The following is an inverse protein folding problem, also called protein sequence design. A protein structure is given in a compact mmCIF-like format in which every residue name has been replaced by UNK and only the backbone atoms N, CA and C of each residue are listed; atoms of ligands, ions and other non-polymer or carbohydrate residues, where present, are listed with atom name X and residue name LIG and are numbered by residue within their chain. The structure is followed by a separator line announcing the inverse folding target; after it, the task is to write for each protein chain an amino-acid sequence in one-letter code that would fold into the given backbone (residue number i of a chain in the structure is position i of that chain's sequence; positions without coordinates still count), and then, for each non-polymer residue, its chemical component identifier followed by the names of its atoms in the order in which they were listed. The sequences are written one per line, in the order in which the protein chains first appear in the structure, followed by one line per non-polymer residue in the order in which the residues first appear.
data_IF_548344856757
#
_entry.id   IF_548344856757
#
_cell.length_a   1.000
_cell.length_b   1.000
_cell.length_c   1.000
_cell.angle_alpha   90.00
_cell.angle_beta   90.00
_cell.angle_gamma   90.00
#
_symmetry.space_group_name_H-M   'P 1'
#
loop_
_entity.id
_entity.type
_entity.pdbx_description
1 polymer ?
#
# COMPACT_ATOMS: atom_id res chain seq x y z
N UNK A 1 3.14 8.23 -20.06
CA UNK A 1 3.58 10.03 -19.42
C UNK A 1 4.96 10.13 -19.32
N UNK A 2 5.46 9.79 -18.89
CA UNK A 2 6.65 10.47 -19.05
C UNK A 2 7.56 10.53 -20.51
N UNK A 3 7.17 10.27 -21.21
CA UNK A 3 8.01 11.03 -22.65
C UNK A 3 6.88 12.10 -23.15
N UNK A 4 5.97 12.87 -22.39
CA UNK A 4 5.69 13.78 -22.82
C UNK A 4 5.92 15.22 -21.95
N UNK A 5 5.83 16.19 -22.41
CA UNK A 5 6.39 17.34 -21.12
C UNK A 5 5.34 17.32 -20.12
N UNK A 6 5.97 18.12 -19.61
CA UNK A 6 4.83 18.18 -18.14
C UNK A 6 4.20 19.03 -18.29
N UNK A 7 4.05 20.03 -19.01
CA UNK A 7 2.77 21.08 -19.33
C UNK A 7 1.72 20.61 -19.87
N UNK A 8 1.80 19.16 -20.71
CA UNK A 8 0.97 19.32 -21.74
C UNK A 8 0.31 17.58 -20.63
N UNK A 9 0.98 17.40 -19.91
CA UNK A 9 0.04 16.13 -19.47
C UNK A 9 -1.00 15.71 -19.02
N UNK A 10 -1.44 16.91 -18.59
CA UNK A 10 -2.96 17.11 -17.64
C UNK A 10 -3.66 17.34 -19.16
N UNK A 11 -3.65 18.32 -19.85
CA UNK A 11 -4.46 18.66 -21.05
C UNK A 11 -4.48 16.65 -22.17
N UNK A 12 -3.48 16.15 -22.33
CA UNK A 12 -3.14 14.99 -23.11
C UNK A 12 -4.39 13.86 -21.97
N UNK A 13 -3.95 14.00 -21.02
CA UNK A 13 -5.00 12.85 -20.23
C UNK A 13 -6.31 13.07 -20.50
N UNK A 14 -6.45 14.14 -20.22
CA UNK A 14 -7.98 14.58 -19.91
C UNK A 14 -8.83 14.06 -21.19
N UNK A 15 -8.02 14.92 -22.50
CA UNK A 15 -8.47 14.78 -23.72
C UNK A 15 -8.07 13.36 -24.00
N UNK A 16 -7.69 12.26 -23.83
CA UNK A 16 -7.89 10.64 -24.13
C UNK A 16 -8.89 10.24 -23.10
N UNK A 17 -8.92 10.59 -21.72
CA UNK A 17 -10.25 10.11 -21.02
C UNK A 17 -11.42 10.06 -21.60
N UNK A 18 -11.88 11.73 -22.19
CA UNK A 18 -13.04 12.09 -22.75
C UNK A 18 -13.12 11.34 -23.75
N UNK A 19 -12.02 10.92 -24.46
CA UNK A 19 -12.10 9.67 -25.95
C UNK A 19 -13.15 8.24 -25.54
N UNK A 20 -12.19 8.14 -24.28
CA UNK A 20 -13.05 6.48 -23.89
C UNK A 20 -14.12 6.57 -23.49
N UNK A 21 -14.72 7.98 -22.59
CA UNK A 21 -15.65 7.97 -22.04
C UNK A 21 -16.87 7.97 -22.73
N UNK A 22 -16.24 9.04 -24.01
CA UNK A 22 -17.67 9.18 -25.00
C UNK A 22 -17.97 7.91 -26.02
N UNK A 23 -16.86 6.76 -26.49
CA UNK A 23 -16.95 5.87 -27.04
C UNK A 23 -17.52 4.75 -26.19
N UNK A 24 -17.61 4.63 -25.04
CA UNK A 24 -17.99 4.04 -23.54
C UNK A 24 -19.35 4.29 -24.02
N UNK A 25 -19.93 4.94 -24.14
CA UNK A 25 -21.17 5.50 -24.43
C UNK A 25 -22.35 5.37 -22.92
N UNK A 26 -21.46 5.36 -21.69
CA UNK A 26 -22.48 5.13 -20.67
C UNK A 26 -22.77 3.55 -20.42
N UNK A 27 -22.46 2.98 -21.44
CA UNK A 27 -22.28 0.98 -20.93
C UNK A 27 -21.40 0.06 -20.28
N UNK A 28 -20.28 1.19 -19.46
CA UNK A 28 -19.34 0.92 -18.11
C UNK A 28 -18.78 2.22 -17.86
N UNK A 29 -18.42 1.89 -16.26
CA UNK A 29 -18.29 2.85 -15.88
C UNK A 29 -16.72 2.83 -15.64
N UNK A 30 -15.88 4.22 -16.20
CA UNK A 30 -14.59 4.24 -16.76
C UNK A 30 -13.72 4.69 -15.72
N UNK A 31 -12.65 4.08 -14.84
CA UNK A 31 -12.02 4.97 -14.20
C UNK A 31 -10.22 4.86 -15.27
N UNK A 32 -9.61 6.23 -15.38
CA UNK A 32 -8.59 6.20 -16.12
C UNK A 32 -7.38 6.56 -15.27
N UNK A 33 -6.06 5.90 -15.79
CA UNK A 33 -4.83 6.30 -15.01
C UNK A 33 -4.20 6.43 -15.68
N UNK A 34 -3.76 8.29 -15.63
CA UNK A 34 -1.91 8.37 -16.03
C UNK A 34 -0.90 7.45 -15.24
N UNK A 35 -0.18 6.41 -15.76
CA UNK A 35 0.57 6.16 -15.75
C UNK A 35 1.77 6.26 -16.50
N UNK A 36 3.31 6.03 -16.15
CA UNK A 36 4.92 5.27 -16.52
C UNK A 36 5.13 4.42 -15.50
N UNK A 37 5.97 3.49 -16.55
CA UNK A 37 7.11 2.22 -15.75
C UNK A 37 8.32 3.20 -15.01
N UNK A 38 8.74 4.28 -15.44
CA UNK A 38 9.86 5.25 -14.57
C UNK A 38 9.05 5.96 -12.91
N UNK A 39 8.18 5.94 -12.68
CA UNK A 39 7.73 6.66 -12.24
C UNK A 39 6.57 6.02 -11.12
N UNK A 40 5.86 6.08 -9.84
CA UNK A 40 5.26 5.82 -8.75
C UNK A 40 4.01 5.78 -9.47
N UNK A 41 3.83 6.65 -10.30
CA UNK A 41 2.21 6.08 -10.92
C UNK A 41 1.76 4.73 -11.24
N UNK A 42 2.58 4.18 -11.79
CA UNK A 42 2.15 2.50 -11.77
C UNK A 42 1.78 1.89 -10.71
N UNK A 43 2.61 2.16 -9.48
CA UNK A 43 2.00 1.65 -8.55
C UNK A 43 0.77 1.98 -8.02
N UNK A 44 0.39 3.16 -7.93
CA UNK A 44 -1.02 3.91 -7.72
C UNK A 44 -1.88 3.10 -8.63
N UNK A 45 -2.06 3.43 -10.15
CA UNK A 45 -3.41 2.47 -10.59
C UNK A 45 -3.31 0.89 -10.09
N UNK A 46 -2.50 0.41 -10.15
CA UNK A 46 -2.12 -1.07 -9.42
C UNK A 46 -2.32 -1.12 -8.60
N UNK A 47 -2.41 -0.52 -7.30
CA UNK A 47 -2.95 -0.76 -5.99
C UNK A 47 -4.44 -0.32 -5.96
N UNK A 48 -4.93 0.44 -6.92
CA UNK A 48 -6.66 0.80 -6.97
C UNK A 48 -7.35 0.11 -7.07
N UNK A 49 -6.60 -1.03 -8.62
CA UNK A 49 -7.34 -1.66 -9.05
C UNK A 49 -7.40 -3.19 -8.44
N UNK A 50 -6.41 -3.50 -7.92
CA UNK A 50 -6.16 -4.55 -6.89
C UNK A 50 -7.31 -4.69 -5.43
N UNK A 51 -7.20 -3.23 -5.06
CA UNK A 51 -8.14 -2.45 -3.93
C UNK A 51 -9.66 -3.16 -4.43
N UNK A 52 -10.02 -2.92 -5.71
CA UNK A 52 -11.71 -3.63 -5.78
C UNK A 52 -11.93 -4.56 -6.09
N UNK A 53 -10.71 -5.42 -6.09
CA UNK A 53 -10.67 -7.30 -6.14
C UNK A 53 -10.74 -7.43 -4.76
N UNK A 54 -10.29 -7.12 -4.09
CA UNK A 54 -10.19 -7.57 -2.28
C UNK A 54 -11.66 -7.21 -2.06
N UNK A 55 -12.26 -8.40 -1.70
CA UNK A 55 -13.16 -8.87 -0.52
C UNK A 55 -12.72 -7.92 1.11
N UNK A 56 -13.97 -7.03 1.66
CA UNK A 56 -13.79 -6.98 3.08
C UNK A 56 -12.85 -6.23 3.41
N UNK A 57 -12.25 -5.08 2.61
CA UNK A 57 -11.70 -4.28 2.72
C UNK A 57 -12.08 -3.03 3.67
N UNK A 58 -12.68 -2.93 3.95
CA UNK A 58 -14.06 -2.27 4.94
C UNK A 58 -13.48 -2.52 6.91
N UNK A 59 -13.52 -4.04 6.43
CA UNK A 59 -13.27 -4.78 7.60
C UNK A 59 -11.38 -4.47 7.61
N UNK A 60 -10.60 -4.98 6.77
CA UNK A 60 -9.82 -4.84 6.84
C UNK A 60 -9.05 -3.42 7.41
N UNK A 61 -9.85 -2.34 7.03
CA UNK A 61 -9.54 -0.76 7.15
C UNK A 61 -9.73 -1.16 9.19
N UNK A 62 -11.14 -0.97 9.42
CA UNK A 62 -11.43 -1.46 10.79
C UNK A 62 -10.65 -1.76 11.60
N UNK A 63 -9.94 -3.36 11.34
CA UNK A 63 -9.13 -4.03 12.04
C UNK A 63 -7.88 -2.90 12.29
N UNK A 64 -7.25 -2.50 10.68
CA UNK A 64 -5.87 -1.83 11.00
C UNK A 64 -6.28 -0.53 11.96
N UNK A 65 -7.31 0.40 12.13
CA UNK A 65 -7.90 1.14 12.81
C UNK A 65 -7.46 0.58 14.43
N UNK A 66 -7.98 -0.59 14.76
CA UNK A 66 -8.00 -0.79 16.22
C UNK A 66 -6.74 -1.57 16.30
N UNK A 67 -5.73 -2.15 15.75
CA UNK A 67 -4.24 -2.22 15.72
C UNK A 67 -3.51 -0.73 15.92
N UNK A 68 -3.55 0.34 15.28
CA UNK A 68 -3.13 1.51 14.94
C UNK A 68 -3.36 2.26 16.03
N UNK A 69 -4.58 2.01 16.79
CA UNK A 69 -5.24 2.67 17.99
C UNK A 69 -4.10 1.89 19.11
N UNK A 70 -4.71 0.39 19.37
CA UNK A 70 -3.95 -0.58 20.16
C UNK A 70 -2.10 -0.13 20.44
N UNK A 71 -1.56 0.78 19.11
CA UNK A 71 0.05 0.69 19.41
C UNK A 71 0.78 2.14 19.19
N UNK A 72 -0.75 3.36 19.76
CA UNK A 72 -0.33 4.54 19.57
C UNK A 72 -0.01 4.90 18.68
N UNK A 73 0.43 4.40 16.89
CA UNK A 73 0.89 4.46 16.16
C UNK A 73 0.11 5.53 14.86
N UNK A 74 1.11 6.30 14.76
CA UNK A 74 0.68 7.33 13.75
C UNK A 74 -0.03 6.99 11.97
N UNK A 75 0.33 5.74 11.76
CA UNK A 75 0.02 5.03 10.53
C UNK A 75 0.40 3.73 10.90
N UNK A 76 -1.14 2.80 9.80
CA UNK A 76 -0.56 1.39 9.67
C UNK A 76 -0.27 1.28 8.19
N UNK A 77 0.25 0.75 7.15
CA UNK A 77 0.28 0.29 5.79
C UNK A 77 0.46 -1.01 5.76
N UNK A 78 -0.42 -1.98 5.23
CA UNK A 78 -0.58 -3.35 4.60
C UNK A 78 -0.51 -3.12 3.17
N UNK A 79 0.32 -3.97 2.62
CA UNK A 79 1.09 -4.57 1.60
C UNK A 79 0.83 -5.85 1.04
N UNK A 80 0.55 -5.89 -0.33
CA UNK A 80 0.61 -7.59 -0.73
C UNK A 80 2.32 -8.01 -1.05
N UNK A 81 2.68 -8.94 -0.10
CA UNK A 81 4.04 -9.50 -0.03
C UNK A 81 4.67 -9.59 -1.27
N UNK A 82 4.17 -9.99 -2.48
CA UNK A 82 5.47 -10.09 -3.75
C UNK A 82 5.54 -9.03 -4.58
N UNK A 83 4.36 -7.72 -4.34
CA UNK A 83 4.06 -6.58 -5.64
C UNK A 83 4.53 -5.89 -4.51
N UNK A 84 4.42 -5.66 -3.44
CA UNK A 84 4.12 -4.72 -2.19
C UNK A 84 3.32 -3.35 -2.62
N UNK A 85 2.47 -4.04 -3.52
CA UNK A 85 0.82 -3.14 -3.50
C UNK A 85 0.41 -3.40 -2.18
N UNK A 86 -0.26 -1.85 -2.26
CA UNK A 86 -1.18 -1.05 -0.87
C UNK A 86 -2.24 -1.80 -1.11
N UNK A 87 -2.61 -2.93 0.25
CA UNK A 87 -4.28 -3.21 -0.18
C UNK A 87 -4.69 -2.55 0.94
N UNK A 88 -4.14 -2.41 2.21
CA UNK A 88 -5.42 -1.05 2.72
C UNK A 88 -3.77 -0.54 4.07
N UNK A 89 -4.52 0.88 4.54
CA UNK A 89 -3.97 1.23 5.24
C UNK A 89 -5.16 2.13 6.81
N UNK A 90 -4.15 2.88 7.28
CA UNK A 90 -5.25 3.75 8.20
C UNK A 90 -3.88 4.62 9.10
N UNK A 91 -4.55 6.05 9.15
CA UNK A 91 -4.14 6.93 9.57
C UNK A 91 -4.51 7.68 10.57
N UNK A 92 -3.59 8.10 11.74
CA UNK A 92 -3.97 8.59 12.30
C UNK A 92 -3.94 10.33 12.27
N UNK A 93 -2.64 10.50 11.56
CA UNK A 93 -2.26 11.87 10.80
C UNK A 93 -2.39 11.64 9.98
N UNK A 94 -2.96 13.09 9.59
CA UNK A 94 -3.08 13.28 7.81
C UNK A 94 -1.87 13.62 7.33
N UNK A 95 -1.44 13.31 6.35
CA UNK A 95 0.05 13.35 5.62
C UNK A 95 0.03 14.33 4.32
N UNK A 96 0.82 15.17 4.19
CA UNK A 96 0.92 16.11 2.92
C UNK A 96 0.84 15.81 1.52
N UNK A 97 1.54 14.18 1.18
CA UNK A 97 1.80 13.69 0.46
C UNK A 97 0.86 12.73 0.02
N UNK A 98 0.33 12.87 -1.03
CA UNK A 98 -0.91 11.96 -1.12
C UNK A 98 -0.50 10.76 -2.03
N UNK A 99 0.66 10.74 -2.70
CA UNK A 99 1.57 9.03 -3.22
C UNK A 99 2.37 8.91 -2.82
N UNK A 100 2.39 9.08 -1.56
CA UNK A 100 3.66 8.58 -0.50
C UNK A 100 3.52 7.04 -0.44
N UNK A 101 2.37 6.52 -0.67
CA UNK A 101 2.05 4.94 -0.54
C UNK A 101 2.39 4.19 -2.11
N UNK A 102 2.63 4.59 -2.85
CA UNK A 102 3.17 4.27 -3.93
C UNK A 102 4.76 4.30 -3.95
N UNK A 103 5.27 5.54 -3.35
CA UNK A 103 6.50 6.04 -3.18
C UNK A 103 7.04 4.97 -2.79
N UNK A 104 6.40 4.73 -1.29
CA UNK A 104 6.89 3.65 -0.56
C UNK A 104 6.89 2.17 -0.94
N UNK A 105 6.09 1.87 -1.87
CA UNK A 105 6.04 0.56 -2.07
C UNK A 105 6.79 0.46 -3.16
N UNK A 106 7.20 1.69 -3.88
CA UNK A 106 8.99 1.63 -4.98
C UNK A 106 9.98 1.76 -4.10
N UNK A 107 9.96 2.41 -3.07
CA UNK A 107 11.37 2.41 -2.47
C UNK A 107 11.41 1.07 -2.05
N UNK A 108 10.39 0.05 -1.43
CA UNK A 108 10.72 -0.94 -1.08
C UNK A 108 10.99 -2.40 -1.89
N UNK A 109 10.18 -2.16 -2.63
CA UNK A 109 9.71 -2.90 -3.82
C UNK A 109 11.48 -2.89 -4.63
N UNK A 110 12.25 -1.93 -4.97
CA UNK A 110 13.50 -1.50 -5.65
C UNK A 110 14.77 -2.28 -4.88
N UNK A 111 14.20 -2.12 -3.12
CA UNK A 111 15.30 -2.81 -2.20
C UNK A 111 15.50 -3.96 -2.33
N UNK A 112 14.01 -4.32 -2.50
CA UNK A 112 14.22 -6.11 -2.32
C UNK A 112 14.37 -6.63 -3.60
N UNK A 113 14.25 -5.77 -4.38
CA UNK A 113 14.81 -6.85 -5.70
C UNK A 113 16.90 -6.73 -5.99
N UNK A 114 16.83 -5.60 -5.07
CA UNK A 114 18.58 -5.10 -4.87
C UNK A 114 19.05 -6.92 -4.42
N UNK A 115 18.18 -7.05 -3.02
CA UNK A 115 18.31 -8.30 -1.99
C UNK A 115 18.34 -9.37 -2.73
N UNK A 116 17.45 -9.74 -3.72
CA UNK A 116 17.48 -10.82 -4.44
C UNK A 116 18.60 -10.72 -5.49
N UNK A 117 18.88 -9.73 -6.18
CA UNK A 117 20.22 -9.90 -6.60
C UNK A 117 21.32 -10.47 -6.02
N UNK A 118 21.54 -10.08 -4.67
CA UNK A 118 22.78 -10.36 -3.81
C UNK A 118 22.45 -11.58 -3.21
N UNK A 119 20.84 -12.32 -4.01
CA UNK A 119 20.98 -13.88 -3.23
C UNK A 119 20.89 -13.74 -1.55
N UNK A 120 20.31 -12.84 -1.16
CA UNK A 120 19.15 -12.55 0.22
C UNK A 120 18.03 -12.30 -0.01
N UNK A 121 17.32 -12.41 1.10
CA UNK A 121 15.97 -12.06 1.24
C UNK A 121 15.39 -11.18 2.05
N UNK A 122 14.75 -10.11 1.58
CA UNK A 122 14.24 -9.15 2.80
C UNK A 122 13.32 -9.86 3.66
N UNK A 123 13.98 -9.26 5.17
CA UNK A 123 12.69 -10.14 6.17
C UNK A 123 12.06 -9.04 6.79
N UNK A 124 12.83 -7.84 7.13
CA UNK A 124 12.16 -6.72 7.48
C UNK A 124 12.82 -5.23 7.48
N UNK A 125 12.59 -3.77 7.92
CA UNK A 125 13.51 -3.08 7.95
C UNK A 125 12.86 -2.02 8.98
N UNK A 126 13.79 -1.30 9.53
CA UNK A 126 13.82 -0.57 10.77
C UNK A 126 14.39 0.65 10.11
N UNK A 127 13.43 2.19 10.00
CA UNK A 127 13.80 3.19 9.79
C UNK A 127 13.98 4.01 11.41
N UNK A 128 14.86 4.55 12.33
CA UNK A 128 14.67 5.98 13.06
C UNK A 128 15.21 6.86 12.61
N UNK A 129 14.61 8.47 13.16
CA UNK A 129 15.14 9.25 13.27
C UNK A 129 14.68 9.80 13.90
N UNK A 130 14.99 11.60 13.99
CA UNK A 130 14.74 12.87 15.72
C UNK A 130 12.93 12.78 15.99
N UNK A 131 12.33 12.22 14.37
CA UNK A 131 10.69 13.23 14.51
C UNK A 131 10.25 11.14 14.41
N UNK A 132 10.44 10.63 13.83
CA UNK A 132 9.45 9.03 13.69
C UNK A 132 10.01 7.50 13.99
N UNK A 133 9.89 6.48 13.71
CA UNK A 133 10.49 5.57 13.84
C UNK A 133 9.25 4.50 12.63
N UNK A 134 9.79 3.91 12.03
CA UNK A 134 8.98 2.79 10.78
C UNK A 134 9.86 1.80 10.79
N UNK A 135 8.39 0.68 11.36
CA UNK A 135 8.77 -0.62 11.10
C UNK A 135 8.24 -1.30 9.91
N UNK A 136 8.35 -2.20 9.14
CA UNK A 136 8.43 -2.83 7.68
C UNK A 136 9.05 -3.99 8.05
N UNK A 137 7.64 -5.13 8.31
CA UNK A 137 7.98 -6.64 8.81
C UNK A 137 7.11 -7.42 7.46
N UNK A 138 7.25 -8.81 7.90
CA UNK A 138 6.63 -9.51 7.14
C UNK A 138 5.24 -9.88 8.27
N UNK A 139 4.36 -9.83 7.24
CA UNK A 139 2.77 -9.77 9.15
C UNK A 139 1.95 -10.84 8.60
N UNK A 140 1.59 -11.40 7.16
CA UNK A 140 0.73 -13.11 6.83
C UNK A 140 1.69 -13.36 5.58
N UNK A 141 1.19 -14.95 5.57
CA UNK A 141 2.08 -15.47 4.17
C UNK A 141 2.01 -14.58 3.09
N UNK A 142 0.98 -13.70 3.19
CA UNK A 142 0.49 -12.76 1.57
C UNK A 142 0.61 -11.22 2.04
N UNK A 143 1.03 -10.81 3.01
CA UNK A 143 1.12 -9.68 3.49
C UNK A 143 2.52 -9.11 4.14
N UNK A 144 3.37 -7.49 3.74
CA UNK A 144 4.00 -7.35 4.67
C UNK A 144 2.84 -5.74 5.57
N UNK A 145 3.40 -5.99 6.61
CA UNK A 145 2.36 -4.44 7.50
C UNK A 145 3.94 -3.28 7.71
N UNK A 146 3.48 -2.24 7.56
CA UNK A 146 4.64 -0.73 7.82
C UNK A 146 3.91 -0.05 8.53
N UNK A 147 4.56 0.11 9.62
CA UNK A 147 3.97 0.64 10.84
C UNK A 147 4.77 2.13 11.54
N UNK A 148 4.48 3.26 11.22
CA UNK A 148 5.03 4.90 11.60
C UNK A 148 4.82 4.97 12.74
N UNK A 149 5.20 5.31 13.82
CA UNK A 149 5.36 6.37 15.34
C UNK A 149 5.86 7.43 15.37
N UNK A 150 5.69 8.39 15.86
CA UNK A 150 6.66 9.66 16.72
C UNK A 150 6.34 9.27 18.34
N UNK A 151 5.51 8.48 18.73
CA UNK A 151 6.05 8.06 20.02
C UNK A 151 7.34 7.60 20.54
N UNK A 152 8.27 8.07 21.27
CA UNK A 152 9.19 7.70 21.09
C UNK A 152 9.17 6.04 22.10
N UNK A 153 8.32 6.37 23.44
CA UNK A 153 8.24 5.50 23.96
C UNK A 153 7.65 3.95 23.35
N UNK A 154 7.47 4.06 22.22
CA UNK A 154 6.74 2.25 21.53
C UNK A 154 8.12 2.05 21.08
N UNK A 155 8.30 0.82 22.13
CA UNK A 155 9.14 -0.34 21.24
C UNK A 155 8.99 -1.17 20.31
N UNK A 156 10.20 -1.28 19.41
CA UNK A 156 9.99 -2.70 18.36
C UNK A 156 9.64 -3.71 18.68
N UNK A 157 9.66 -4.22 20.04
CA UNK A 157 9.31 -5.30 20.88
C UNK A 157 7.66 -5.23 21.03
N UNK A 158 7.57 -3.82 21.77
CA UNK A 158 5.84 -3.69 21.51
C UNK A 158 5.00 -3.66 21.12
N UNK A 159 5.94 -3.46 19.37
CA UNK A 159 4.89 -3.39 18.10
C UNK A 159 4.72 -4.93 17.43
N UNK A 160 6.13 -5.59 17.16
CA UNK A 160 6.03 -6.88 17.03
C UNK A 160 5.72 -8.35 17.98
N UNK A 161 5.11 -7.62 19.11
CA UNK A 161 4.43 -8.46 20.13
C UNK A 161 3.14 -8.35 19.43
N UNK A 162 2.18 -7.08 19.65
CA UNK A 162 0.83 -6.88 19.19
C UNK A 162 0.84 -7.21 17.36
N UNK A 163 1.65 -6.93 16.53
CA UNK A 163 1.50 -8.05 15.06
C UNK A 163 1.25 -9.65 15.58
N UNK A 164 2.30 -10.37 16.14
CA UNK A 164 2.09 -11.63 16.20
C UNK A 164 0.56 -12.15 17.31
N UNK A 165 0.58 -10.98 17.81
CA UNK A 165 -0.99 -11.30 18.69
C UNK A 165 -2.35 -11.11 17.56
N UNK A 166 -2.35 -10.18 16.72
CA UNK A 166 -2.89 -10.05 15.54
C UNK A 166 -3.15 -10.38 14.35
N UNK A 167 -1.82 -11.29 14.24
CA UNK A 167 -1.35 -12.34 12.79
C UNK A 167 -2.96 -13.17 12.40
N UNK A 168 -3.68 -13.48 13.33
CA UNK A 168 -4.28 -14.79 13.00
C UNK A 168 -5.41 -14.21 12.94
N UNK A 169 -6.42 -13.07 13.12
CA UNK A 169 -7.20 -12.04 12.67
C UNK A 169 -7.14 -11.62 11.21
N UNK A 170 -6.10 -11.16 11.48
CA UNK A 170 -6.05 -10.89 9.56
C UNK A 170 -6.02 -12.21 8.61
N UNK A 171 -5.32 -13.20 8.92
CA UNK A 171 -5.36 -14.54 8.04
C UNK A 171 -6.76 -14.99 7.36
N UNK A 172 -7.47 -14.81 8.90
CA UNK A 172 -8.91 -15.40 8.20
C UNK A 172 -9.38 -14.23 7.32
N UNK A 173 -9.40 -12.97 7.29
CA UNK A 173 -10.08 -12.03 7.02
C UNK A 173 -9.54 -11.84 5.23
N UNK A 174 -7.94 -12.36 4.62
CA UNK A 174 -7.42 -12.69 4.13
C UNK A 174 -8.08 -13.75 2.79
N UNK A 175 -8.00 -14.91 3.98
CA UNK A 175 -8.67 -16.31 3.18
C UNK A 175 -9.99 -16.13 2.39
N UNK A 176 -10.95 -15.21 3.19
CA UNK A 176 -12.31 -15.19 2.73
C UNK A 176 -12.13 -15.01 0.85
N UNK A 177 -11.18 -14.56 0.64
CA UNK A 177 -10.95 -13.70 -0.53
C UNK A 177 -10.79 -15.25 -1.84
N UNK A 178 -10.60 -16.12 -1.35
CA UNK A 178 -10.31 -17.22 -2.05
C UNK A 178 -11.56 -18.56 -2.04
N UNK A 179 -12.29 -18.83 -1.46
CA UNK A 179 -13.57 -19.75 -1.11
C UNK A 179 -14.54 -19.40 -1.74
N UNK A 180 -14.98 -17.86 -2.52
CA UNK A 180 -15.96 -17.85 -2.69
C UNK A 180 -15.87 -18.51 -4.97
N UNK A 181 -15.29 -19.21 -5.23
CA UNK A 181 -15.46 -19.83 -6.45
C UNK A 181 -14.95 -21.39 -6.69
N UNK A 182 -16.46 -21.31 -5.36
CA UNK A 182 -16.82 -23.02 -5.89
C UNK A 182 -18.63 -23.05 -5.99
#
# INVERSE_FOLDING_TARGET
MDLLNLTVREATFEQKRQEIEEKVAGRFIVNCFKTSIWDETLYGAWSKIVSYLLPNIDESKNKLRVLCEALNADEIILFERQTFLVISHYEHKTHNDLHRFEKISNIIKQFKLSCIKTHYKFESLEVENEKFKAYVEGFTNSTYIMIVTSDKDVTYEAISMNIKATRGCFNELLKGSYKQKQ
#
